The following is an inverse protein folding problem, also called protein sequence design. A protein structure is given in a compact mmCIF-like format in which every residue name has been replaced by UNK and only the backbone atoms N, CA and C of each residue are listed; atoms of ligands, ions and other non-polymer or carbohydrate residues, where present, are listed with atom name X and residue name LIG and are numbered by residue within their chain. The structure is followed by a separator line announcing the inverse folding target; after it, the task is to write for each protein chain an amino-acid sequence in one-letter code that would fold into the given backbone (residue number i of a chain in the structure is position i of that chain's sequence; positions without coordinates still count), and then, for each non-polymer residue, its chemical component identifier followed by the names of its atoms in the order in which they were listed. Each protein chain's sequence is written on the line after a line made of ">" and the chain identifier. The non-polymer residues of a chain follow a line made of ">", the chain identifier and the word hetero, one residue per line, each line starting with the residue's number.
data_IF_480275802773
#
_entry.id   IF_480275802773
#
_cell.length_a   1.000
_cell.length_b   1.000
_cell.length_c   1.000
_cell.angle_alpha   90.00
_cell.angle_beta   90.00
_cell.angle_gamma   90.00
#
_symmetry.space_group_name_H-M   'P 1'
#
loop_
_entity.id
_entity.type
_entity.pdbx_description
1 polymer ?
#
# COMPACT_ATOMS: atom_id res chain seq x y z
N UNK A 1 22.01 17.34 25.85
CA UNK A 1 20.75 16.59 26.39
C UNK A 1 19.95 16.72 24.14
N UNK A 2 20.48 17.39 23.65
CA UNK A 2 19.58 17.58 22.84
C UNK A 2 19.84 16.01 21.80
N UNK A 3 21.23 15.50 21.58
CA UNK A 3 21.27 13.95 20.81
C UNK A 3 20.60 12.78 21.93
N UNK A 4 20.77 12.75 22.69
CA UNK A 4 19.89 11.68 23.32
C UNK A 4 18.45 11.80 23.28
N UNK A 5 17.53 12.93 23.28
CA UNK A 5 16.27 13.43 22.88
C UNK A 5 15.98 12.33 21.40
N UNK A 6 17.12 12.99 20.44
CA UNK A 6 17.08 12.66 19.11
C UNK A 6 17.13 11.04 18.63
N UNK A 7 18.30 10.08 20.02
CA UNK A 7 17.94 8.50 19.73
C UNK A 7 17.12 8.41 20.43
N UNK A 8 16.21 8.52 20.96
CA UNK A 8 14.83 8.02 21.40
C UNK A 8 13.94 8.55 20.93
N UNK A 9 13.53 9.61 20.02
CA UNK A 9 12.67 9.57 19.01
C UNK A 9 12.98 8.41 18.09
N UNK A 10 13.96 8.42 17.31
CA UNK A 10 14.36 7.54 16.28
C UNK A 10 14.06 5.88 16.66
N UNK A 11 14.48 5.38 17.74
CA UNK A 11 14.03 4.22 18.22
C UNK A 11 12.19 3.62 18.84
N UNK A 12 11.81 4.96 18.72
CA UNK A 12 10.19 4.58 19.00
C UNK A 12 9.67 4.48 17.90
N UNK A 13 9.90 5.15 16.73
CA UNK A 13 9.62 5.21 14.84
C UNK A 13 9.37 3.73 14.48
N UNK A 14 10.00 3.43 14.61
CA UNK A 14 9.87 1.91 14.37
C UNK A 14 9.11 1.06 14.55
N UNK A 15 8.67 0.98 15.27
CA UNK A 15 6.84 0.28 15.83
C UNK A 15 5.86 0.68 15.30
N UNK A 16 5.78 1.71 14.51
CA UNK A 16 4.58 2.65 14.56
C UNK A 16 4.82 2.40 12.48
N UNK A 17 5.69 1.94 12.10
CA UNK A 17 6.05 1.86 10.72
C UNK A 17 5.79 0.23 10.20
N UNK A 18 4.97 -0.50 11.10
CA UNK A 18 4.94 -2.01 10.72
C UNK A 18 3.21 -2.42 11.11
N UNK A 19 2.85 -3.27 10.36
CA UNK A 19 1.55 -3.30 10.93
C UNK A 19 1.70 -4.88 10.62
N UNK A 20 1.18 -5.50 11.46
CA UNK A 20 0.22 -7.28 10.92
C UNK A 20 -0.42 -7.43 9.66
N UNK A 21 -0.27 -8.00 8.91
CA UNK A 21 -1.00 -8.87 7.57
C UNK A 21 -2.17 -9.57 8.40
N UNK A 22 -3.16 -9.44 8.15
CA UNK A 22 -4.59 -9.90 8.65
C UNK A 22 -4.71 -11.27 8.28
N UNK A 23 -3.81 -11.31 7.06
CA UNK A 23 -4.37 -13.28 6.09
C UNK A 23 -2.73 -14.10 6.86
N UNK A 24 -1.96 -13.27 6.89
CA UNK A 24 -0.85 -14.13 6.75
C UNK A 24 0.21 -13.86 8.49
N UNK A 25 -0.46 -12.85 9.10
CA UNK A 25 0.09 -12.89 10.77
C UNK A 25 1.44 -11.88 10.58
N UNK A 26 2.02 -11.81 9.53
CA UNK A 26 3.24 -11.41 9.34
C UNK A 26 2.92 -9.82 9.77
N UNK A 27 4.71 -9.64 10.00
CA UNK A 27 4.65 -7.89 10.17
C UNK A 27 5.84 -6.99 8.47
N UNK A 28 4.73 -6.63 8.13
CA UNK A 28 4.80 -5.67 6.69
C UNK A 28 4.80 -4.36 7.10
N UNK A 29 5.98 -3.42 6.55
CA UNK A 29 5.84 -2.30 6.77
C UNK A 29 5.07 -1.85 5.64
N UNK A 30 3.96 -0.58 6.17
CA UNK A 30 2.74 0.33 5.22
C UNK A 30 3.60 0.71 4.38
N UNK A 31 2.80 1.23 3.30
CA UNK A 31 2.81 1.94 2.03
C UNK A 31 3.06 3.46 2.37
N UNK A 32 2.87 4.40 3.40
CA UNK A 32 2.99 5.76 3.96
C UNK A 32 4.16 5.56 4.23
N UNK A 33 4.71 4.48 5.43
CA UNK A 33 5.98 4.49 5.66
C UNK A 33 7.63 4.41 4.46
N UNK A 34 6.66 3.14 3.22
CA UNK A 34 8.17 3.36 2.36
C UNK A 34 7.99 4.38 1.41
N UNK A 35 6.74 5.06 1.58
CA UNK A 35 7.04 6.45 0.57
C UNK A 35 7.53 7.46 1.02
N UNK A 36 7.10 7.56 2.22
CA UNK A 36 7.86 8.49 2.93
C UNK A 36 9.27 8.53 2.72
N UNK A 37 10.14 7.06 3.37
CA UNK A 37 11.96 6.62 3.21
C UNK A 37 11.93 7.12 1.45
N UNK A 38 10.99 6.48 0.58
CA UNK A 38 11.73 6.19 -1.09
C UNK A 38 11.82 7.68 -1.49
N UNK A 39 10.82 8.58 -0.93
CA UNK A 39 10.26 10.08 -1.21
C UNK A 39 10.98 11.07 -0.55
N UNK A 40 11.92 10.44 0.68
CA UNK A 40 12.80 10.93 0.95
C UNK A 40 14.18 11.27 0.39
N UNK A 41 14.52 10.07 0.15
CA UNK A 41 16.25 9.82 -0.16
C UNK A 41 15.80 10.16 -1.94
N UNK A 42 14.76 10.28 -2.83
CA UNK A 42 14.72 10.94 -3.96
C UNK A 42 15.00 12.30 -4.26
N UNK A 43 14.21 13.12 -2.80
CA UNK A 43 13.84 14.59 -2.78
C UNK A 43 15.86 15.18 -2.06
N UNK A 44 16.10 14.01 -1.12
CA UNK A 44 17.62 14.62 -0.80
C UNK A 44 18.70 14.70 -1.95
N UNK A 45 18.25 14.11 -3.07
CA UNK A 45 19.32 13.43 -3.71
C UNK A 45 19.53 14.64 -4.82
N UNK A 46 17.69 15.17 -5.21
CA UNK A 46 17.52 16.13 -6.31
C UNK A 46 18.54 17.56 -5.41
N UNK A 47 18.06 17.74 -4.56
CA UNK A 47 18.49 18.98 -3.33
C UNK A 47 19.74 18.96 -3.07
N UNK A 48 20.80 17.93 -2.83
CA UNK A 48 21.99 18.01 -2.95
C UNK A 48 22.59 18.33 -4.74
N UNK A 49 21.92 17.74 -6.00
CA UNK A 49 22.57 18.03 -7.43
C UNK A 49 21.99 19.70 -7.59
N UNK A 50 21.47 20.69 -6.74
CA UNK A 50 20.43 21.48 -6.92
C UNK A 50 21.56 22.67 -6.54
N UNK A 51 22.48 22.48 -5.49
CA UNK A 51 23.42 23.27 -4.71
C UNK A 51 24.94 23.49 -5.43
N UNK A 52 24.91 25.04 -5.19
CA UNK A 52 26.18 25.19 -5.42
C UNK A 52 27.57 25.15 -4.85
N UNK A 53 27.00 25.23 -3.44
CA UNK A 53 28.20 25.01 -2.51
C UNK A 53 27.96 23.83 -1.73
N UNK A 54 28.57 23.73 -0.53
CA UNK A 54 28.64 22.16 0.75
C UNK A 54 27.46 22.57 1.57
N UNK A 55 27.08 24.28 1.58
CA UNK A 55 26.42 24.55 2.83
C UNK A 55 24.72 24.37 1.89
N UNK A 56 24.68 25.14 0.86
CA UNK A 56 23.27 24.79 0.28
C UNK A 56 22.97 23.15 -0.26
N UNK A 57 23.95 23.06 -0.51
CA UNK A 57 23.28 21.25 -1.09
C UNK A 57 22.68 20.83 0.33
N UNK A 58 23.16 21.22 1.52
CA UNK A 58 23.23 20.26 2.69
C UNK A 58 21.54 20.60 2.49
N UNK A 59 21.39 21.93 2.51
CA UNK A 59 20.39 22.84 2.78
C UNK A 59 18.90 22.53 2.15
N UNK A 60 19.53 22.42 0.39
CA UNK A 60 18.06 21.85 -0.12
C UNK A 60 18.16 20.27 -0.28
N UNK A 61 19.40 19.42 0.25
CA UNK A 61 19.20 18.54 0.34
C UNK A 61 17.62 17.97 1.65
N UNK A 62 17.74 18.69 2.72
CA UNK A 62 16.99 18.96 4.02
C UNK A 62 15.67 19.41 3.30
N UNK A 63 15.45 20.34 1.92
CA UNK A 63 14.53 21.01 1.98
C UNK A 63 13.37 19.48 1.09
N UNK A 64 14.29 19.21 -0.02
CA UNK A 64 14.50 17.93 -0.73
C UNK A 64 13.92 17.12 -0.10
N UNK A 65 14.65 15.85 0.97
CA UNK A 65 14.03 15.19 1.81
C UNK A 65 12.53 15.44 2.39
N UNK A 66 12.55 16.68 2.71
CA UNK A 66 11.09 16.64 4.07
C UNK A 66 9.75 17.22 2.92
N UNK A 67 10.12 17.96 1.49
CA UNK A 67 9.37 17.74 0.53
C UNK A 67 9.01 16.08 0.07
N UNK A 68 9.96 15.54 -0.88
CA UNK A 68 9.88 13.93 -1.15
C UNK A 68 9.14 13.39 -0.11
N UNK A 69 9.06 13.43 1.21
CA UNK A 69 8.82 12.48 1.74
C UNK A 69 7.42 13.04 2.33
N UNK A 70 7.13 14.03 2.52
CA UNK A 70 5.72 14.54 2.60
C UNK A 70 4.55 14.00 1.92
N UNK A 71 5.40 13.93 0.35
CA UNK A 71 4.82 13.74 -1.15
C UNK A 71 4.53 11.92 -1.10
N UNK A 72 5.98 11.35 -0.40
CA UNK A 72 5.53 10.30 -0.97
C UNK A 72 4.92 9.53 0.52
N UNK A 73 4.83 9.93 1.55
CA UNK A 73 3.99 9.30 2.42
C UNK A 73 2.72 9.37 1.95
N UNK A 74 1.94 10.83 1.59
CA UNK A 74 0.30 10.52 1.23
C UNK A 74 0.27 9.63 0.35
N UNK A 75 1.08 9.59 -0.99
CA UNK A 75 0.77 8.31 -1.62
C UNK A 75 0.14 7.10 -0.67
N UNK A 76 1.52 6.75 -0.05
CA UNK A 76 1.52 5.62 0.67
C UNK A 76 0.49 5.68 1.16
N UNK A 77 -0.20 6.78 2.24
CA UNK A 77 -1.44 6.16 2.54
C UNK A 77 -2.54 6.32 2.09
N UNK A 78 -2.91 6.61 0.60
CA UNK A 78 -3.43 6.62 0.06
C UNK A 78 -3.77 5.12 -0.22
N UNK A 79 -2.81 4.60 -0.80
CA UNK A 79 -2.90 2.77 -0.99
C UNK A 79 -3.34 2.31 0.50
N UNK A 80 -2.83 2.34 1.80
CA UNK A 80 -3.30 2.17 3.11
C UNK A 80 -4.45 1.94 3.48
N UNK A 81 -4.85 3.19 2.86
CA UNK A 81 -6.38 3.59 3.50
C UNK A 81 -7.51 2.54 2.32
N UNK A 82 -6.70 2.52 0.67
CA UNK A 82 -7.89 1.44 -0.57
C UNK A 82 -7.58 -0.05 0.49
N UNK A 83 -6.53 -0.40 0.62
CA UNK A 83 -6.55 -1.66 0.94
C UNK A 83 -7.36 -2.06 2.48
N UNK A 84 -7.51 -0.99 3.23
CA UNK A 84 -8.29 -1.28 4.62
C UNK A 84 -9.18 -1.18 4.43
N UNK A 85 -10.01 -0.43 3.35
CA UNK A 85 -11.27 -0.36 2.94
C UNK A 85 -11.71 -2.03 2.37
N UNK A 86 -11.33 -2.18 1.46
CA UNK A 86 -11.20 -3.64 0.59
C UNK A 86 -11.27 -4.47 1.44
N UNK A 87 -10.30 -4.72 2.53
CA UNK A 87 -10.06 -5.74 3.14
C UNK A 87 -11.64 -5.87 4.25
N UNK A 88 -12.29 -4.51 4.82
CA UNK A 88 -12.98 -4.40 5.21
C UNK A 88 -14.71 -4.59 4.49
N UNK A 89 -14.13 -4.44 3.55
CA UNK A 89 -15.95 -4.50 2.28
C UNK A 89 -15.42 -6.43 2.47
N UNK A 90 -14.67 -6.91 1.98
CA UNK A 90 -13.94 -8.12 1.95
C UNK A 90 -14.44 -8.77 3.07
N UNK A 91 -14.63 -8.94 4.37
CA UNK A 91 -14.90 -9.29 5.58
C UNK A 91 -16.02 -10.69 5.21
N UNK A 92 -15.58 -11.88 5.52
CA UNK A 92 -16.46 -13.12 5.42
C UNK A 92 -16.76 -13.06 3.73
N UNK A 93 -16.24 -12.49 3.29
CA UNK A 93 -16.95 -12.89 1.82
C UNK A 93 -16.08 -14.26 0.52
N UNK A 94 -15.46 -14.72 1.34
CA UNK A 94 -14.40 -15.64 0.87
C UNK A 94 -13.40 -15.37 -0.38
N UNK A 95 -13.43 -14.05 -0.18
CA UNK A 95 -12.17 -13.31 -1.01
C UNK A 95 -10.56 -12.63 0.56
N UNK A 96 -9.55 -13.15 -0.21
CA UNK A 96 -8.66 -12.54 0.34
C UNK A 96 -8.13 -11.66 -0.22
N UNK A 97 -7.52 -10.34 0.59
CA UNK A 97 -6.79 -9.59 0.23
C UNK A 97 -5.37 -9.28 0.73
N UNK A 98 -4.64 -9.84 -0.51
CA UNK A 98 -3.18 -9.76 -0.02
C UNK A 98 -1.90 -8.23 -0.67
N UNK A 99 -1.07 -8.24 -0.16
CA UNK A 99 -0.32 -7.38 -0.64
C UNK A 99 0.47 -8.03 -1.29
N UNK A 100 1.32 -7.78 -2.78
CA UNK A 100 2.30 -8.41 -2.98
C UNK A 100 3.04 -7.32 -3.60
N UNK A 101 2.88 -6.17 -3.46
CA UNK A 101 3.99 -5.15 -3.44
C UNK A 101 3.92 -4.08 -3.02
N UNK A 102 4.52 -2.38 -3.79
CA UNK A 102 4.42 -1.12 -2.93
C UNK A 102 2.47 -1.05 -2.91
N UNK A 103 2.54 -0.76 -4.18
CA UNK A 103 1.34 -0.88 -4.94
C UNK A 103 0.19 -1.58 -5.85
N UNK A 104 0.55 -2.77 -4.94
CA UNK A 104 0.01 -3.85 -5.86
C UNK A 104 -0.96 -4.73 -5.00
N UNK A 105 -2.28 -4.57 -5.02
CA UNK A 105 -3.23 -5.68 -3.88
C UNK A 105 -4.00 -6.94 -5.12
N UNK A 106 -3.51 -8.08 -4.78
CA UNK A 106 -3.88 -9.61 -5.11
C UNK A 106 -5.50 -9.50 -4.41
N UNK A 107 -6.33 -9.74 -5.31
CA UNK A 107 -7.53 -9.92 -4.51
C UNK A 107 -7.98 -11.70 -4.86
N UNK A 108 -7.59 -12.43 -3.98
CA UNK A 108 -7.84 -14.08 -4.27
C UNK A 108 -8.87 -14.45 -3.65
N UNK A 109 -9.68 -14.98 -4.65
CA UNK A 109 -10.46 -15.69 -4.48
C UNK A 109 -10.50 -17.21 -4.72
N UNK A 110 -11.35 -18.16 -3.39
CA UNK A 110 -11.14 -19.18 -3.00
C UNK A 110 -11.99 -20.57 -4.45
N UNK A 111 -11.70 -21.67 -4.50
CA UNK A 111 -12.08 -22.34 -5.27
C UNK A 111 -13.14 -22.33 -4.82
N UNK A 112 -14.40 -22.03 -6.23
CA UNK A 112 -15.93 -22.72 -6.06
C UNK A 112 -16.74 -21.22 -5.53
N UNK A 113 -16.02 -20.09 -5.41
CA UNK A 113 -16.86 -18.57 -5.08
C UNK A 113 -17.36 -18.64 -6.45
N UNK A 114 -16.88 -18.14 -7.42
CA UNK A 114 -17.12 -17.49 -8.56
C UNK A 114 -18.22 -18.51 -9.09
N UNK A 115 -17.92 -19.49 -9.54
CA UNK A 115 -18.59 -20.32 -10.36
C UNK A 115 -19.12 -21.52 -10.15
N UNK A 116 -20.34 -21.99 -10.38
CA UNK A 116 -20.75 -23.50 -10.20
C UNK A 116 -19.93 -24.61 -10.92
N UNK A 117 -20.07 -25.57 -10.58
CA UNK A 117 -19.31 -26.72 -11.53
C UNK A 117 -19.93 -26.79 -12.70
N UNK A 118 -18.56 -26.79 -14.32
CA UNK A 118 -19.28 -27.01 -15.32
C UNK A 118 -20.00 -25.60 -15.89
N UNK A 119 -20.42 -24.71 -15.09
CA UNK A 119 -20.97 -23.46 -15.47
C UNK A 119 -19.84 -22.00 -15.84
N UNK A 120 -20.33 -21.13 -16.58
CA UNK A 120 -19.70 -19.92 -16.89
C UNK A 120 -20.45 -18.66 -16.45
N UNK A 121 -21.55 -19.14 -15.84
CA UNK A 121 -22.28 -18.14 -15.36
C UNK A 121 -21.77 -18.40 -13.86
N UNK A 122 -21.72 -16.74 -13.35
CA UNK A 122 -20.93 -16.19 -12.19
C UNK A 122 -22.06 -16.41 -11.05
N UNK A 123 -21.84 -16.99 -9.62
CA UNK A 123 -22.87 -17.22 -8.60
C UNK A 123 -23.32 -15.84 -8.16
N UNK A 124 -24.80 -16.33 -7.49
CA UNK A 124 -25.58 -15.32 -7.55
C UNK A 124 -24.82 -14.57 -5.65
N UNK A 125 -24.02 -15.56 -4.92
CA UNK A 125 -23.37 -15.35 -3.77
C UNK A 125 -22.16 -14.24 -3.80
N UNK A 126 -21.63 -14.62 -5.26
CA UNK A 126 -20.12 -13.54 -5.67
C UNK A 126 -20.74 -11.71 -6.05
N UNK A 127 -22.00 -11.48 -6.29
CA UNK A 127 -22.36 -10.44 -6.75
C UNK A 127 -22.19 -9.60 -5.94
N UNK A 128 -22.54 -9.67 -4.67
CA UNK A 128 -22.37 -8.42 -4.07
C UNK A 128 -21.06 -8.14 -3.23
N UNK A 129 -19.80 -9.05 -3.17
CA UNK A 129 -19.20 -8.89 -3.03
C UNK A 129 -17.93 -8.25 -4.63
N UNK A 130 -18.26 -8.19 -5.47
CA UNK A 130 -17.89 -7.75 -6.58
C UNK A 130 -18.27 -6.47 -6.72
N UNK A 131 -19.87 -5.94 -6.24
CA UNK A 131 -19.99 -4.86 -6.26
C UNK A 131 -19.49 -4.13 -5.12
N UNK A 132 -18.98 -4.41 -4.11
CA UNK A 132 -18.59 -4.13 -3.22
C UNK A 132 -16.83 -3.72 -3.39
N UNK A 133 -16.22 -4.57 -4.29
CA UNK A 133 -15.09 -3.91 -4.64
C UNK A 133 -15.02 -3.11 -5.64
N UNK A 134 -15.95 -3.13 -6.81
CA UNK A 134 -16.51 -2.15 -7.70
C UNK A 134 -16.62 -0.31 -7.26
N UNK A 135 -17.49 -0.89 -5.80
CA UNK A 135 -17.53 0.76 -5.16
C UNK A 135 -16.32 1.59 -4.90
N UNK A 136 -15.23 0.31 -4.22
CA UNK A 136 -14.07 0.96 -3.80
C UNK A 136 -13.28 1.56 -4.87
N UNK A 137 -13.41 0.55 -6.25
CA UNK A 137 -12.73 0.60 -7.12
C UNK A 137 -13.03 1.86 -8.15
N UNK A 138 -14.05 2.43 -7.98
CA UNK A 138 -14.59 3.73 -8.09
C UNK A 138 -14.52 4.94 -7.03
N UNK A 139 -14.01 4.63 -5.63
CA UNK A 139 -13.57 5.90 -5.39
C UNK A 139 -12.36 6.30 -5.14
N UNK A 140 -11.29 4.97 -5.60
CA UNK A 140 -9.83 4.93 -5.90
C UNK A 140 -9.62 5.25 -7.21
N UNK A 141 -9.95 6.05 -8.34
CA UNK A 141 -9.95 6.23 -9.64
C UNK A 141 -8.43 6.08 -10.46
N UNK A 142 -7.68 6.15 -9.40
CA UNK A 142 -6.01 5.83 -10.08
C UNK A 142 -5.63 4.80 -9.66
N UNK A 143 -6.42 3.48 -9.76
CA UNK A 143 -6.06 2.04 -9.65
C UNK A 143 -6.45 1.57 -10.87
N UNK A 144 -5.48 0.99 -11.41
CA UNK A 144 -5.81 -0.17 -12.97
C UNK A 144 -6.29 -1.43 -12.25
N UNK A 145 -7.63 -1.98 -12.97
CA UNK A 145 -7.40 -4.01 -12.41
C UNK A 145 -7.00 -4.36 -13.63
N UNK A 146 -6.46 -5.77 -13.14
CA UNK A 146 -6.14 -7.08 -13.91
C UNK A 146 -6.95 -7.58 -13.55
N UNK A 147 -7.78 -8.80 -13.98
CA UNK A 147 -8.50 -9.82 -14.07
C UNK A 147 -7.94 -11.10 -14.73
N UNK A 148 -7.42 -11.88 -13.87
CA UNK A 148 -6.82 -13.25 -14.46
C UNK A 148 -7.91 -14.00 -13.80
N UNK A 149 -8.35 -14.91 -14.89
CA UNK A 149 -9.31 -16.05 -14.47
C UNK A 149 -8.59 -17.70 -15.00
N UNK A 150 -8.63 -17.94 -14.04
CA UNK A 150 -7.79 -20.15 -14.06
C UNK A 150 -9.11 -20.74 -13.80
N UNK A 151 -8.78 -21.89 -14.63
CA UNK A 151 -9.48 -23.02 -14.60
C UNK A 151 -8.91 -24.37 -14.10
N UNK A 152 -9.57 -25.15 -13.42
CA UNK A 152 -8.22 -26.62 -13.24
C UNK A 152 -8.18 -27.29 -14.93
N UNK A 153 -7.49 -27.84 -14.56
CA UNK A 153 -7.30 -28.85 -15.97
C UNK A 153 -7.46 -30.40 -15.85
N UNK A 154 -8.74 -30.53 -16.01
CA UNK A 154 -9.80 -31.62 -16.26
C UNK A 154 -9.88 -31.78 -17.79
#
# INVERSE_FOLDING_TARGET
>A
MSIALALVLALTGCQATQRQNATTGEYETNSTTQGALIGAIAGAAIGLATGDNAKERRKHALIGAAAGGATGAGVGYYFDQQEAELRRALLNSGVQVQRVGENQLLLRMENGIGFSSSSYQLDASIHNTLRGVARILVEYPDTSLVIDGYTDST
#
